data_IF_326568288045
#
_entry.id   IF_326568288045
#
_cell.length_a   1.000
_cell.length_b   1.000
_cell.length_c   1.000
_cell.angle_alpha   90.00
_cell.angle_beta   90.00
_cell.angle_gamma   90.00
#
_symmetry.space_group_name_H-M   'P 1'
#
loop_
_entity.id
_entity.type
_entity.pdbx_description
1 polymer ?
#
# COMPACT_ATOMS: atom_id res chain seq x y z
N UNK A 1 -14.18 16.16 -12.46
CA UNK A 1 -12.99 15.16 -12.33
C UNK A 1 -12.80 14.91 -10.53
N UNK A 2 -12.73 13.35 -9.81
CA UNK A 2 -12.40 12.89 -9.18
C UNK A 2 -11.16 12.44 -8.76
N UNK A 3 -10.43 12.41 -7.80
CA UNK A 3 -9.38 11.43 -7.56
C UNK A 3 -9.74 10.47 -6.12
N UNK A 4 -9.53 8.98 -6.51
CA UNK A 4 -9.76 8.19 -5.12
C UNK A 4 -7.81 7.52 -4.75
N UNK A 5 -7.58 7.90 -3.76
CA UNK A 5 -6.38 6.90 -3.19
C UNK A 5 -6.60 5.63 -2.47
N UNK A 6 -6.30 4.07 -3.15
CA UNK A 6 -6.36 3.28 -2.72
C UNK A 6 -5.16 2.80 -2.19
N UNK A 7 -5.33 2.41 -0.71
CA UNK A 7 -4.13 1.96 0.15
C UNK A 7 -2.93 2.55 -0.35
N UNK A 8 -2.86 3.51 -0.86
CA UNK A 8 -1.26 4.62 -1.78
C UNK A 8 -0.42 4.68 -0.68
N UNK A 9 0.70 5.02 -1.36
CA UNK A 9 1.94 5.28 -0.49
C UNK A 9 1.92 7.13 -0.70
N UNK A 10 0.90 7.78 -0.90
CA UNK A 10 0.36 8.70 -0.61
C UNK A 10 1.08 9.34 0.39
N UNK A 11 2.00 10.31 0.59
CA UNK A 11 2.44 10.72 2.33
C UNK A 11 3.99 10.48 1.81
N UNK A 12 4.44 10.17 2.63
CA UNK A 12 5.98 9.84 3.22
C UNK A 12 6.53 8.22 4.01
N UNK A 13 6.74 7.53 3.24
CA UNK A 13 7.11 6.37 4.12
C UNK A 13 8.33 6.21 4.75
N UNK A 14 9.49 6.80 4.79
CA UNK A 14 10.59 6.56 5.17
C UNK A 14 10.65 7.15 6.48
N UNK A 15 10.92 6.54 7.48
CA UNK A 15 10.95 7.49 9.12
C UNK A 15 12.27 7.99 9.11
N UNK A 16 12.31 9.51 9.37
CA UNK A 16 13.02 10.38 9.94
C UNK A 16 12.33 11.91 10.67
N UNK A 17 13.21 12.87 10.91
CA UNK A 17 12.66 13.37 12.45
C UNK A 17 11.50 14.25 11.60
N UNK A 18 11.32 14.35 10.34
CA UNK A 18 9.79 14.71 9.62
C UNK A 18 8.69 14.09 9.35
N UNK A 19 8.90 12.90 9.74
CA UNK A 19 8.24 11.77 9.43
C UNK A 19 8.74 10.53 10.78
N UNK A 20 8.10 11.32 12.13
CA UNK A 20 8.90 9.58 13.31
C UNK A 20 7.46 8.35 13.15
N UNK A 21 6.21 8.25 12.50
CA UNK A 21 5.54 7.43 12.21
C UNK A 21 5.99 6.44 11.12
N UNK A 22 6.86 6.73 10.30
CA UNK A 22 7.15 6.45 8.97
C UNK A 22 8.19 4.78 9.35
N UNK A 23 8.02 4.33 8.43
CA UNK A 23 8.82 2.84 8.15
C UNK A 23 10.41 2.94 8.77
N UNK A 24 11.01 1.97 9.44
CA UNK A 24 12.70 2.11 9.81
C UNK A 24 13.47 1.82 8.09
N UNK A 25 14.18 2.58 7.85
CA UNK A 25 15.30 2.01 6.82
C UNK A 25 15.66 0.62 6.55
N UNK A 26 16.02 0.09 7.65
CA UNK A 26 16.32 -1.08 8.16
C UNK A 26 15.52 -2.58 7.04
N UNK A 27 13.84 -1.89 7.26
CA UNK A 27 13.13 -2.56 6.86
C UNK A 27 13.28 -2.97 5.41
N UNK A 28 13.26 -1.42 4.62
CA UNK A 28 13.36 -1.48 3.12
C UNK A 28 14.94 -2.10 2.95
N UNK A 29 16.12 -2.09 3.25
CA UNK A 29 17.42 -2.43 3.08
C UNK A 29 17.27 -3.98 3.41
N UNK A 30 16.36 -4.75 4.00
CA UNK A 30 16.33 -5.93 4.22
C UNK A 30 14.75 -6.23 3.23
N UNK A 31 14.22 -5.80 2.24
CA UNK A 31 13.71 -6.17 1.51
C UNK A 31 14.11 -6.21 0.21
N UNK A 32 15.38 -5.50 0.26
CA UNK A 32 16.13 -4.93 -1.05
C UNK A 32 17.67 -6.73 -0.70
N UNK A 33 17.40 -6.86 0.16
CA UNK A 33 18.73 -8.15 0.74
C UNK A 33 18.12 -9.29 -0.02
N UNK A 34 16.51 -9.46 0.55
CA UNK A 34 15.78 -10.50 0.61
C UNK A 34 15.59 -10.83 -1.05
N UNK A 35 14.98 -9.79 -1.64
CA UNK A 35 15.00 -10.19 -3.38
C UNK A 35 16.47 -10.38 -4.11
N UNK A 36 17.46 -10.00 -3.51
CA UNK A 36 19.16 -10.33 -4.29
C UNK A 36 19.05 -12.05 -3.95
N UNK A 37 18.65 -12.17 -2.08
CA UNK A 37 18.86 -13.51 -2.46
C UNK A 37 18.01 -14.50 -2.56
N UNK A 38 16.75 -14.14 -2.85
CA UNK A 38 16.01 -15.46 -3.37
C UNK A 38 14.55 -14.40 -3.34
N UNK A 39 14.51 -14.21 -4.64
CA UNK A 39 13.89 -13.29 -5.29
C UNK A 39 12.21 -13.85 -5.44
N UNK A 40 12.12 -15.44 -4.98
CA UNK A 40 11.14 -16.18 -5.53
C UNK A 40 10.73 -16.40 -4.16
N UNK A 41 11.21 -16.76 -2.92
CA UNK A 41 10.75 -16.54 -1.73
C UNK A 41 10.02 -15.11 -1.20
N UNK A 42 10.85 -14.21 -1.53
CA UNK A 42 10.87 -12.87 -1.53
C UNK A 42 8.87 -12.63 -1.93
N UNK A 43 9.22 -12.92 -2.89
CA UNK A 43 7.81 -12.78 -3.41
C UNK A 43 6.11 -13.05 -2.80
N UNK A 44 6.78 -14.22 -2.57
CA UNK A 44 5.50 -15.81 -2.05
C UNK A 44 5.12 -14.94 -0.86
N UNK A 45 6.44 -14.23 0.39
CA UNK A 45 5.81 -13.81 1.52
C UNK A 45 5.41 -12.58 1.68
N UNK A 46 5.80 -11.88 0.41
CA UNK A 46 5.35 -10.75 0.18
C UNK A 46 4.12 -10.76 0.27
N UNK A 47 3.42 -11.56 -0.73
CA UNK A 47 2.17 -11.68 -1.22
C UNK A 47 0.81 -12.39 -0.15
N UNK A 48 1.81 -12.93 0.97
CA UNK A 48 1.26 -13.46 1.99
C UNK A 48 0.69 -12.14 3.20
N UNK A 49 1.96 -11.27 3.38
CA UNK A 49 1.75 -9.92 4.09
C UNK A 49 0.86 -9.03 3.57
N UNK A 50 1.24 -8.84 1.83
CA UNK A 50 -0.17 -8.02 0.97
C UNK A 50 -1.78 -8.24 1.31
N UNK A 51 -1.98 -9.44 1.32
CA UNK A 51 -3.02 -9.93 1.61
C UNK A 51 -3.91 -10.22 3.29
N UNK A 52 -2.75 -10.10 3.88
CA UNK A 52 -3.11 -10.39 5.40
C UNK A 52 -3.39 -11.99 5.48
N UNK A 53 -2.44 -12.78 4.81
CA UNK A 53 -2.77 -14.26 5.06
C UNK A 53 -1.65 -13.83 6.34
N UNK A 54 -2.50 -14.99 7.43
CA UNK A 54 -2.08 -15.44 8.61
C UNK A 54 -1.56 -16.95 9.19
N UNK A 55 -1.53 -17.46 10.16
CA UNK A 55 -1.58 -18.89 10.51
C UNK A 55 -2.87 -19.45 10.59
N UNK A 56 -3.82 -18.74 10.94
CA UNK A 56 -5.79 -19.08 11.03
C UNK A 56 -6.50 -18.41 9.93
N UNK A 57 -5.74 -17.08 9.36
CA UNK A 57 -6.73 -16.44 8.66
C UNK A 57 -6.03 -16.26 6.61
N UNK A 58 -7.11 -16.97 6.21
CA UNK A 58 -6.63 -16.25 4.72
C UNK A 58 -7.56 -15.72 3.38
N UNK A 59 -7.67 -14.58 3.59
CA UNK A 59 -8.82 -13.68 3.12
C UNK A 59 -8.88 -13.85 1.69
N UNK A 60 -7.70 -14.79 0.94
CA UNK A 60 -7.61 -15.38 -0.43
C UNK A 60 -7.32 -16.36 -0.30
N UNK A 61 -7.78 -16.76 -1.84
CA UNK A 61 -7.44 -18.43 -2.53
C UNK A 61 -5.89 -18.53 -2.47
N UNK A 62 -5.62 -19.86 -2.77
CA UNK A 62 -4.21 -20.08 -2.67
C UNK A 62 -4.07 -19.44 -4.21
N UNK A 63 -4.77 -19.52 -5.16
CA UNK A 63 -4.82 -19.03 -6.37
C UNK A 63 -4.81 -17.43 -6.84
N UNK A 64 -5.11 -17.06 -6.06
CA UNK A 64 -4.71 -15.30 -6.16
C UNK A 64 -2.96 -15.41 -5.38
N UNK A 65 -2.95 -16.08 -4.64
CA UNK A 65 -1.44 -15.62 -4.12
C UNK A 65 -0.58 -16.37 -5.06
N UNK A 66 -0.61 -17.66 -5.86
CA UNK A 66 -0.13 -17.84 -7.15
C UNK A 66 -0.22 -16.82 -8.06
N UNK A 67 -1.23 -16.42 -8.76
CA UNK A 67 -1.33 -15.56 -9.64
C UNK A 67 -0.65 -13.93 -9.28
N UNK A 68 -0.63 -13.62 -8.37
CA UNK A 68 0.26 -12.45 -7.79
C UNK A 68 1.48 -13.31 -7.86
N UNK A 69 2.07 -14.02 -7.18
CA UNK A 69 3.30 -14.51 -7.77
C UNK A 69 3.74 -14.69 -9.00
N UNK A 70 3.00 -14.92 -10.21
CA UNK A 70 3.47 -14.83 -11.24
C UNK A 70 3.22 -13.71 -11.70
N UNK A 71 2.64 -13.11 -11.79
CA UNK A 71 2.66 -11.38 -11.82
C UNK A 71 4.03 -10.50 -11.33
N UNK A 72 4.30 -11.08 -10.61
CA UNK A 72 5.41 -10.37 -9.48
C UNK A 72 6.98 -11.06 -10.13
N UNK A 73 6.91 -12.28 -10.86
CA UNK A 73 8.03 -12.96 -11.51
C UNK A 73 7.84 -12.25 -12.65
N UNK A 74 7.16 -11.67 -13.37
CA UNK A 74 6.99 -11.51 -14.87
C UNK A 74 7.78 -9.73 -14.93
N UNK A 75 8.07 -9.28 -13.43
CA UNK A 75 8.43 -7.78 -13.42
C UNK A 75 10.63 -8.51 -13.82
N UNK A 76 10.85 -6.87 -14.11
CA UNK A 76 12.24 -6.69 -13.81
C UNK A 76 13.29 -7.14 -12.63
N UNK A 77 14.02 -7.69 -12.44
CA UNK A 77 14.51 -8.10 -11.30
C UNK A 77 14.98 -6.29 -10.79
N UNK A 78 15.96 -6.32 -11.60
CA UNK A 78 15.97 -4.37 -11.52
C UNK A 78 15.23 -3.83 -10.95
N UNK A 79 14.15 -3.47 -12.11
CA UNK A 79 12.91 -2.53 -11.27
C UNK A 79 12.73 -2.93 -10.25
N UNK A 80 12.45 -4.02 -9.29
CA UNK A 80 11.39 -4.18 -8.09
C UNK A 80 12.54 -4.05 -7.50
N UNK A 81 13.65 -4.00 -7.03
CA UNK A 81 14.75 -3.66 -6.39
C UNK A 81 14.89 -2.07 -6.48
N UNK A 82 14.61 -1.48 -7.35
CA UNK A 82 14.75 0.23 -7.59
C UNK A 82 13.01 0.90 -7.28
N UNK A 83 12.12 -0.08 -7.14
CA UNK A 83 10.69 0.44 -6.55
C UNK A 83 10.70 0.37 -5.42
N UNK A 84 11.79 -0.75 -5.01
CA UNK A 84 11.67 -0.15 -3.19
C UNK A 84 12.00 0.93 -2.72
N UNK A 85 13.46 1.65 -3.79
CA UNK A 85 13.89 2.97 -3.09
C UNK A 85 13.18 3.86 -3.45
N UNK A 86 12.27 3.72 -4.24
CA UNK A 86 11.25 4.73 -4.96
C UNK A 86 10.18 4.90 -4.03
N UNK A 87 9.25 4.02 -4.04
CA UNK A 87 8.40 3.95 -3.15
C UNK A 87 8.69 4.63 -1.68
N UNK A 88 9.87 3.75 -1.07
CA UNK A 88 10.15 4.04 0.25
C UNK A 88 10.51 5.96 0.69
N UNK A 89 11.65 5.98 -0.37
CA UNK A 89 12.02 7.81 -0.18
C UNK A 89 11.40 8.91 -0.74
N UNK A 90 10.47 8.50 -1.89
CA UNK A 90 9.94 9.80 -2.10
C UNK A 90 9.04 10.26 -1.42
N UNK A 91 8.91 11.58 -1.04
CA UNK A 91 8.31 12.38 -0.12
C UNK A 91 7.12 13.30 -0.77
N UNK A 92 5.81 12.58 -1.18
CA UNK A 92 4.72 13.19 -1.84
C UNK A 92 3.58 13.92 -1.19
N UNK A 93 4.10 14.28 0.53
CA UNK A 93 3.69 15.48 1.26
C UNK A 93 3.51 16.68 0.27
N UNK A 94 4.44 17.43 -0.28
CA UNK A 94 4.73 18.78 -0.76
C UNK A 94 3.24 18.51 -2.09
N UNK A 95 3.11 17.30 -2.35
CA UNK A 95 2.18 17.01 -3.71
C UNK A 95 0.69 17.19 -3.67
N UNK A 96 0.49 17.09 -1.92
CA UNK A 96 -1.45 17.26 -1.62
C UNK A 96 -2.03 18.81 -1.77
N UNK A 97 -0.98 19.72 -1.81
CA UNK A 97 -1.50 21.12 -2.22
C UNK A 97 -2.18 21.02 -3.96
N UNK A 98 -1.67 19.98 -4.65
CA UNK A 98 -1.84 20.07 -6.25
C UNK A 98 -3.12 19.13 -6.33
N UNK A 99 -3.76 18.51 -5.32
CA UNK A 99 -5.20 18.06 -5.43
C UNK A 99 -5.95 19.22 -4.85
N UNK A 100 -6.46 19.64 -6.30
CA UNK A 100 -7.59 20.49 -6.48
C UNK A 100 -9.10 19.90 -6.92
N UNK A 101 -9.17 18.44 -6.93
CA UNK A 101 -10.44 18.13 -6.50
C UNK A 101 -10.88 17.32 -5.70
N UNK A 102 -12.46 16.81 -5.84
CA UNK A 102 -12.55 16.15 -4.88
C UNK A 102 -11.60 14.51 -5.01
N UNK A 103 -11.65 14.47 -3.17
CA UNK A 103 -10.54 13.55 -3.49
C UNK A 103 -10.89 12.20 -2.23
N UNK A 104 -11.13 10.89 -2.20
CA UNK A 104 -11.60 9.88 -1.05
C UNK A 104 -10.47 9.40 -0.76
N UNK A 105 -9.78 8.74 -0.16
CA UNK A 105 -8.45 7.91 0.39
C UNK A 105 -9.70 6.55 1.16
N UNK A 106 -8.87 5.56 0.74
CA UNK A 106 -9.69 4.42 1.33
C UNK A 106 -8.25 3.48 1.75
N UNK A 107 -8.35 3.13 3.13
CA UNK A 107 -7.05 2.51 3.61
C UNK A 107 -7.79 1.39 4.88
N UNK A 108 -6.68 0.32 4.63
CA UNK A 108 -6.88 -0.59 5.93
C UNK A 108 -6.22 -0.20 7.24
N UNK A 109 -6.75 -0.16 8.34
CA UNK A 109 -6.21 -0.03 9.39
C UNK A 109 -4.66 -1.06 9.95
N UNK A 110 -5.45 -2.55 9.06
CA UNK A 110 -4.31 -3.79 9.51
C UNK A 110 -3.04 -3.46 8.35
N UNK A 111 -3.06 -2.88 7.16
CA UNK A 111 -2.12 -2.42 6.18
C UNK A 111 -0.87 -3.05 7.06
N UNK A 112 0.34 -3.96 6.97
CA UNK A 112 1.31 -3.66 6.93
C UNK A 112 2.57 -3.58 6.19
N UNK A 113 2.15 -3.09 4.36
CA UNK A 113 2.79 -2.96 3.53
C UNK A 113 2.63 -1.58 3.43
N UNK A 114 1.84 -0.89 3.27
CA UNK A 114 1.56 0.21 3.39
C UNK A 114 0.98 1.13 4.87
N UNK A 115 1.70 1.32 6.14
CA UNK A 115 1.19 1.77 7.10
C UNK A 115 -0.12 2.80 6.62
N UNK A 116 -0.95 2.87 7.21
CA UNK A 116 -2.27 3.80 7.44
C UNK A 116 -1.83 5.48 8.02
N UNK A 117 -0.87 5.59 8.97
CA UNK A 117 -0.45 6.60 9.45
C UNK A 117 0.43 7.64 8.50
N UNK A 118 1.11 7.24 7.93
CA UNK A 118 2.12 7.86 7.40
C UNK A 118 1.49 8.12 5.81
N UNK A 119 0.38 7.64 5.52
CA UNK A 119 0.52 7.66 4.13
C UNK A 119 -0.97 8.09 4.18
N UNK A 120 -1.89 7.41 4.73
CA UNK A 120 -3.71 7.45 4.37
C UNK A 120 -4.23 8.21 5.21
N UNK A 121 -3.94 8.09 6.46
CA UNK A 121 -4.16 9.38 7.79
C UNK A 121 -3.36 10.76 6.98
N UNK A 122 -1.89 10.64 6.86
CA UNK A 122 -1.53 11.96 6.32
C UNK A 122 -1.76 12.55 4.69
N UNK A 123 -2.20 12.05 4.24
CA UNK A 123 -2.84 12.11 2.84
C UNK A 123 -4.21 13.30 3.03
N UNK A 124 -5.10 12.36 3.79
CA UNK A 124 -6.34 13.12 4.28
C UNK A 124 -6.31 14.15 5.17
N UNK A 125 -5.41 14.64 5.98
CA UNK A 125 -5.06 15.53 6.46
C UNK A 125 -4.41 16.16 5.76
N UNK A 126 -3.57 15.99 4.88
CA UNK A 126 -2.83 17.10 4.32
C UNK A 126 -3.84 17.81 2.90
N UNK A 127 -4.60 16.75 2.14
CA UNK A 127 -5.09 17.31 0.96
C UNK A 127 -6.83 18.11 1.12
N UNK A 128 -6.79 19.54 1.06
CA UNK A 128 -7.70 19.96 1.31
C UNK A 128 -9.03 19.07 1.04
N UNK A 129 -10.12 19.30 1.62
CA UNK A 129 -11.43 18.60 1.86
C UNK A 129 -11.64 17.45 1.28
N UNK A 130 -10.51 16.61 1.40
CA UNK A 130 -10.21 14.88 1.01
C UNK A 130 -10.89 14.31 2.24
N UNK A 131 -11.68 13.42 1.77
CA UNK A 131 -12.81 12.05 2.73
C UNK A 131 -11.80 10.89 2.87
N UNK A 132 -11.48 10.35 4.35
CA UNK A 132 -10.78 9.12 4.97
C UNK A 132 -12.03 7.72 4.99
N UNK A 133 -12.02 7.10 4.38
CA UNK A 133 -12.57 5.63 4.73
C UNK A 133 -11.52 5.03 5.20
N UNK A 134 -11.75 4.58 6.40
CA UNK A 134 -10.77 3.13 7.06
C UNK A 134 -11.41 2.08 7.35
N UNK A 135 -10.58 1.03 6.38
CA UNK A 135 -11.48 -0.15 6.70
C UNK A 135 -10.84 -0.85 7.68
N UNK A 136 -11.43 -1.24 8.74
CA UNK A 136 -10.65 -1.76 10.27
C UNK A 136 -9.97 -3.02 10.23
N UNK A 137 -9.18 -3.47 10.24
CA UNK A 137 -8.41 -4.90 10.23
C UNK A 137 -7.93 -4.88 9.51
N UNK A 138 -8.73 -4.24 7.66
CA UNK A 138 -7.90 -4.98 6.68
C UNK A 138 -6.54 -4.86 5.88
N UNK A 139 -6.63 -5.62 5.25
CA UNK A 139 -4.21 -5.67 4.91
C UNK A 139 -4.34 -4.51 3.60
N UNK A 140 -3.53 -4.86 3.21
CA UNK A 140 -3.70 -3.51 1.42
C UNK A 140 -4.30 -4.18 0.58
N UNK A 141 -3.95 -5.24 0.38
CA UNK A 141 -4.99 -5.99 -0.78
C UNK A 141 -6.25 -6.06 -0.79
N UNK A 142 -7.27 -4.63 -0.36
CA UNK A 142 -8.13 -4.35 -0.23
C UNK A 142 -9.11 -5.07 -1.78
N UNK A 143 -9.04 -4.65 -2.92
CA UNK A 143 -9.67 -4.95 -4.51
C UNK A 143 -9.54 -6.28 -4.17
N UNK A 144 -8.73 -7.21 -3.15
CA UNK A 144 -9.06 -9.12 -3.69
C UNK A 144 -10.02 -9.57 -1.95
N UNK A 145 -9.46 -8.82 -0.82
CA UNK A 145 -9.74 -9.17 0.04
C UNK A 145 -11.13 -8.67 0.50
N UNK A 146 -11.87 -7.84 -0.31
CA UNK A 146 -12.96 -7.04 0.45
C UNK A 146 -13.75 -5.95 -1.10
N UNK A 147 -13.68 -6.76 -2.02
CA UNK A 147 -13.95 -6.23 -3.13
C UNK A 147 -15.39 -5.38 -3.28
N UNK A 148 -16.28 -6.52 -2.84
CA UNK A 148 -17.65 -5.41 -2.78
C UNK A 148 -18.12 -4.66 -1.92
N UNK A 149 -17.52 -4.14 -0.76
CA UNK A 149 -16.98 -2.66 -0.05
C UNK A 149 -16.64 -1.95 -0.56
N UNK A 150 -15.30 -2.02 -1.03
CA UNK A 150 -14.72 -1.40 -2.29
C UNK A 150 -15.08 -0.78 -3.51
N UNK A 151 -16.18 -1.91 -4.59
CA UNK A 151 -16.46 -1.10 -5.03
C UNK A 151 -17.73 0.01 -5.04
N UNK A 152 -18.32 -0.87 -3.49
CA UNK A 152 -19.80 0.04 -3.25
C UNK A 152 -18.95 1.50 -3.18
N UNK A 153 -18.24 1.64 -2.19
CA UNK A 153 -17.53 3.50 -1.76
C UNK A 153 -17.03 3.79 -3.15
N UNK A 154 -16.83 3.32 -3.99
CA UNK A 154 -16.18 3.76 -5.01
C UNK A 154 -16.97 4.13 -6.20
N UNK A 155 -18.42 3.27 -5.93
CA UNK A 155 -19.52 3.81 -7.11
C UNK A 155 -20.32 5.01 -6.53
N UNK A 156 -20.26 5.00 -5.08
CA UNK A 156 -20.47 6.04 -4.02
C UNK A 156 -20.26 7.36 -4.72
N UNK A 157 -18.68 6.87 -4.62
CA UNK A 157 -18.07 8.53 -4.33
C UNK A 157 -17.47 9.11 -5.92
N UNK A 158 -17.67 8.06 -6.94
CA UNK A 158 -17.76 8.54 -8.10
C UNK A 158 -18.97 8.69 -9.07
N UNK A 159 -19.66 8.57 -8.44
CA UNK A 159 -21.31 9.33 -9.07
C UNK A 159 -21.65 10.87 -8.73
#
# INVERSE_FOLDING_TARGET
SKAVLVASVAGYLLKDESNPDGVDASVFEGMKKDIRKDRFDFLQSFAKTFYGVGLVTSPVSQGVLDWSFVLGVMASPKATIDCVDAFAKTDFRPDFAAFTIPTLVIHGTGDKTVPIDPTGRAAANGIAGAKLIEYDGEPHGLFATVPDRLNQDLIEFLA
#
